data_IF_382545476277
#
_entry.id   IF_382545476277
#
_cell.length_a   1.000
_cell.length_b   1.000
_cell.length_c   1.000
_cell.angle_alpha   90.00
_cell.angle_beta   90.00
_cell.angle_gamma   90.00
#
_symmetry.space_group_name_H-M   'P 1'
#
loop_
_entity.id
_entity.type
_entity.pdbx_description
1 polymer ?
#
# COMPACT_ATOMS: atom_id res chain seq x y z
N UNK A 1 32.21 -21.66 -23.64
CA UNK A 1 31.67 -20.82 -22.98
C UNK A 1 30.40 -21.26 -21.87
N UNK A 2 30.82 -20.94 -20.33
CA UNK A 2 30.11 -21.56 -19.39
C UNK A 2 29.73 -20.64 -18.61
N UNK A 3 28.41 -20.58 -18.39
CA UNK A 3 27.25 -20.09 -17.46
C UNK A 3 27.93 -19.84 -16.20
N UNK A 4 27.75 -19.10 -14.96
CA UNK A 4 27.96 -19.08 -13.98
C UNK A 4 26.64 -19.52 -13.14
N UNK A 5 26.65 -20.23 -12.43
CA UNK A 5 25.32 -20.62 -11.87
C UNK A 5 24.53 -19.85 -11.06
N UNK A 6 23.75 -19.77 -10.71
CA UNK A 6 22.84 -18.75 -10.03
C UNK A 6 22.67 -18.87 -8.52
N UNK A 7 23.42 -19.27 -7.82
CA UNK A 7 23.76 -19.83 -6.09
C UNK A 7 24.54 -18.80 -6.19
N UNK A 8 24.94 -18.11 -7.00
CA UNK A 8 26.10 -17.04 -6.48
C UNK A 8 26.13 -15.95 -5.99
N UNK A 9 24.66 -15.53 -6.47
CA UNK A 9 23.96 -14.21 -6.11
C UNK A 9 23.24 -14.13 -4.53
N UNK A 10 22.86 -15.25 -4.26
CA UNK A 10 22.48 -15.06 -3.05
C UNK A 10 23.26 -15.35 -1.36
N UNK A 11 24.70 -15.10 -1.88
CA UNK A 11 25.61 -14.95 -0.44
C UNK A 11 25.71 -13.81 -0.21
N UNK A 12 25.94 -12.77 -0.99
CA UNK A 12 26.22 -11.32 -1.14
C UNK A 12 25.20 -10.39 -0.20
N UNK A 13 24.32 -10.83 0.36
CA UNK A 13 23.22 -10.31 0.76
C UNK A 13 23.48 -10.64 2.59
N UNK A 14 24.06 -11.43 2.87
CA UNK A 14 24.28 -11.97 4.22
C UNK A 14 25.17 -11.24 4.87
N UNK A 15 25.89 -10.44 4.45
CA UNK A 15 27.62 -10.06 5.45
C UNK A 15 27.44 -8.79 5.65
N UNK A 16 26.25 -8.23 6.42
CA UNK A 16 26.75 -6.84 6.73
C UNK A 16 25.32 -6.40 7.62
N UNK A 17 25.49 -7.24 9.27
CA UNK A 17 24.42 -6.92 9.85
C UNK A 17 25.33 -6.80 11.32
N UNK A 18 26.00 -5.51 11.93
CA UNK A 18 26.49 -5.15 12.52
C UNK A 18 25.32 -4.27 13.43
N UNK A 19 24.36 -5.24 14.43
CA UNK A 19 24.17 -4.29 15.63
C UNK A 19 24.63 -3.57 16.50
N UNK A 20 24.15 -2.06 16.01
CA UNK A 20 24.53 -0.93 17.07
C UNK A 20 22.37 -1.12 17.82
N UNK A 21 23.33 -1.15 19.26
CA UNK A 21 21.67 -1.32 19.75
C UNK A 21 21.63 0.62 19.83
N UNK A 22 20.69 0.72 18.93
CA UNK A 22 19.87 1.96 19.08
C UNK A 22 18.56 2.16 19.79
N UNK A 23 18.32 3.17 20.78
CA UNK A 23 16.82 3.44 20.94
C UNK A 23 15.47 2.79 20.31
N UNK A 24 14.49 3.05 20.85
CA UNK A 24 13.33 2.25 19.54
C UNK A 24 12.87 3.56 18.55
N UNK A 25 13.11 2.41 17.35
CA UNK A 25 12.20 3.48 16.20
C UNK A 25 10.81 4.24 16.45
N UNK A 26 11.00 5.63 16.19
CA UNK A 26 9.76 6.45 15.87
C UNK A 26 9.56 5.95 15.34
N UNK A 27 8.17 5.73 15.01
CA UNK A 27 6.87 5.62 14.21
C UNK A 27 6.27 6.31 13.30
N UNK A 28 6.08 6.72 12.51
CA UNK A 28 5.45 7.95 11.73
C UNK A 28 4.03 7.52 11.15
N UNK A 29 3.07 7.97 10.83
CA UNK A 29 2.02 7.59 9.31
C UNK A 29 2.79 7.74 8.12
N UNK A 30 2.33 6.34 7.35
CA UNK A 30 2.35 6.70 6.21
C UNK A 30 0.55 6.18 5.40
N UNK A 31 0.37 6.83 4.36
CA UNK A 31 -0.90 6.32 3.71
C UNK A 31 -0.89 5.41 2.23
N UNK A 32 -1.41 4.12 2.28
CA UNK A 32 -1.75 3.47 1.34
C UNK A 32 -2.23 4.29 0.44
N UNK A 33 -1.53 3.73 -1.02
CA UNK A 33 -2.47 4.89 -2.69
C UNK A 33 -3.77 4.29 -2.90
N UNK A 34 -3.77 2.85 -2.75
CA UNK A 34 -5.25 2.47 -3.30
C UNK A 34 -6.26 2.18 -2.33
N UNK A 35 -6.17 2.39 -1.11
CA UNK A 35 -7.24 2.04 -0.11
C UNK A 35 -7.49 3.15 1.00
N UNK A 36 -6.32 4.17 1.36
CA UNK A 36 -6.47 5.51 1.53
C UNK A 36 -6.21 4.63 3.19
N UNK A 37 -5.62 3.62 3.11
CA UNK A 37 -5.37 2.98 5.27
C UNK A 37 -4.39 3.33 5.64
N UNK A 38 -4.66 3.81 6.24
CA UNK A 38 -2.99 4.10 7.78
C UNK A 38 -1.85 2.91 7.56
N UNK A 39 -1.08 3.02 7.23
CA UNK A 39 0.25 2.44 7.34
C UNK A 39 1.25 2.93 8.84
N UNK A 40 2.42 2.43 8.97
CA UNK A 40 3.29 2.56 9.89
C UNK A 40 4.53 2.80 9.33
N UNK A 41 5.74 3.70 9.31
CA UNK A 41 7.05 3.38 9.04
C UNK A 41 7.65 4.02 10.19
N UNK A 42 8.87 3.61 9.95
CA UNK A 42 9.62 3.46 11.15
C UNK A 42 10.68 4.72 10.43
N UNK A 43 10.78 5.82 11.42
CA UNK A 43 11.76 7.06 11.19
C UNK A 43 12.94 7.27 12.02
N UNK A 44 13.95 7.68 12.21
CA UNK A 44 15.39 7.64 12.62
C UNK A 44 14.86 8.52 14.11
N UNK A 45 15.08 8.62 14.70
CA UNK A 45 15.27 9.56 16.14
C UNK A 45 15.78 11.19 15.77
N UNK A 46 17.00 10.62 15.23
CA UNK A 46 17.29 12.30 14.76
C UNK A 46 16.48 12.91 13.70
N UNK A 47 15.54 12.28 12.69
CA UNK A 47 15.19 13.23 12.23
C UNK A 47 14.31 14.06 12.52
N UNK A 48 14.31 15.39 11.79
CA UNK A 48 13.41 16.25 12.69
C UNK A 48 11.81 16.06 12.37
N UNK A 49 10.79 17.28 12.37
CA UNK A 49 9.61 17.11 12.16
C UNK A 49 9.16 17.04 10.38
N UNK A 50 10.18 16.74 9.90
CA UNK A 50 9.52 16.20 8.25
C UNK A 50 10.47 14.93 8.21
N UNK A 51 9.22 14.27 7.45
CA UNK A 51 9.57 12.59 7.59
C UNK A 51 9.33 12.00 6.18
N UNK A 52 10.70 12.40 5.02
CA UNK A 52 10.30 11.70 3.78
C UNK A 52 10.24 10.45 3.78
N UNK A 53 9.68 10.13 2.61
CA UNK A 53 9.22 8.36 2.55
C UNK A 53 9.37 8.31 0.77
N UNK A 54 9.72 7.48 0.54
CA UNK A 54 10.25 6.95 -0.91
C UNK A 54 10.02 5.39 -0.81
N UNK A 55 9.07 5.02 -2.14
CA UNK A 55 8.62 3.47 -2.08
C UNK A 55 8.95 3.23 -3.82
N UNK A 56 8.90 1.36 -4.16
CA UNK A 56 8.92 1.28 -5.14
C UNK A 56 8.45 0.03 -4.88
N UNK A 57 7.27 -0.73 -5.81
CA UNK A 57 7.21 -2.19 -5.99
C UNK A 57 6.89 -2.80 -7.49
N UNK A 58 7.15 -3.96 -7.64
CA UNK A 58 6.58 -4.49 -9.10
C UNK A 58 5.52 -5.56 -8.59
N UNK A 59 4.68 -5.78 -9.35
CA UNK A 59 3.22 -6.68 -9.09
C UNK A 59 3.23 -7.56 -10.20
N UNK A 60 2.63 -8.54 -9.95
CA UNK A 60 2.40 -9.46 -11.65
C UNK A 60 0.83 -9.56 -12.17
N UNK A 61 0.11 -8.13 -11.34
CA UNK A 61 -0.69 -7.46 -11.97
C UNK A 61 -1.45 -6.16 -11.55
N UNK A 62 -2.62 -5.23 -11.82
CA UNK A 62 -3.04 -3.93 -11.28
C UNK A 62 -4.47 -3.85 -10.65
N UNK A 63 -4.80 -4.22 -9.53
CA UNK A 63 -6.42 -4.34 -8.89
C UNK A 63 -6.19 -3.32 -7.42
N UNK A 64 -7.07 -2.53 -7.98
CA UNK A 64 -7.64 -1.56 -7.16
C UNK A 64 -8.61 -1.47 -6.17
N UNK A 65 -8.61 -1.99 -5.34
CA UNK A 65 -10.09 -2.20 -4.37
C UNK A 65 -10.94 -3.86 -4.90
N UNK A 66 -10.31 -4.51 -5.56
CA UNK A 66 -10.29 -6.05 -5.83
C UNK A 66 -11.08 -5.39 -7.64
N UNK A 67 -10.96 -4.21 -7.99
CA UNK A 67 -11.14 -4.14 -9.24
C UNK A 67 -9.65 -4.28 -9.50
N UNK A 68 -10.24 -4.89 -11.20
CA UNK A 68 -9.12 -5.10 -12.07
C UNK A 68 -8.84 -3.44 -12.78
N UNK A 69 -7.40 -2.84 -12.57
CA UNK A 69 -7.64 -1.54 -13.24
C UNK A 69 -7.20 -1.39 -14.34
N UNK A 70 -5.53 -2.08 -14.96
CA UNK A 70 -5.15 -1.51 -16.10
C UNK A 70 -4.54 -2.85 -16.17
N UNK A 71 -3.68 -3.76 -15.81
CA UNK A 71 -2.95 -5.53 -15.89
C UNK A 71 -3.35 -6.50 -15.43
N UNK A 72 -3.38 -7.64 -16.00
CA UNK A 72 -4.07 -8.95 -15.23
C UNK A 72 -3.25 -9.75 -14.77
N UNK A 73 -3.26 -10.24 -13.48
CA UNK A 73 -2.65 -11.34 -12.56
C UNK A 73 -1.70 -11.92 -13.69
N UNK A 74 -0.43 -11.28 -14.51
CA UNK A 74 0.30 -12.70 -15.29
C UNK A 74 1.69 -11.84 -15.27
N UNK A 75 3.00 -12.37 -15.87
CA UNK A 75 4.23 -12.01 -15.49
C UNK A 75 4.51 -11.72 -16.76
N UNK A 76 3.72 -11.37 -18.25
CA UNK A 76 3.98 -10.82 -19.17
C UNK A 76 4.26 -9.32 -19.55
N UNK A 77 3.68 -9.00 -18.23
CA UNK A 77 3.22 -7.43 -18.17
C UNK A 77 3.25 -7.10 -16.71
N UNK A 78 4.29 -6.69 -15.99
CA UNK A 78 4.86 -6.25 -15.17
C UNK A 78 4.81 -4.86 -14.48
N UNK A 79 3.90 -4.63 -14.00
CA UNK A 79 3.61 -3.06 -13.30
C UNK A 79 4.26 -2.17 -12.35
N UNK A 80 5.27 -1.45 -12.62
CA UNK A 80 6.71 -0.78 -11.37
C UNK A 80 5.08 0.22 -11.17
N UNK A 81 5.67 0.20 -9.48
CA UNK A 81 4.64 1.57 -8.81
C UNK A 81 6.04 2.30 -8.00
N UNK A 82 5.88 3.48 -8.53
CA UNK A 82 6.87 4.83 -7.82
C UNK A 82 6.41 5.47 -6.79
N UNK A 83 7.06 5.17 -5.40
CA UNK A 83 5.68 6.06 -4.48
C UNK A 83 6.87 7.23 -4.14
N UNK A 84 6.17 8.36 -3.58
CA UNK A 84 6.82 9.57 -3.09
C UNK A 84 6.33 10.02 -2.15
N UNK A 85 6.79 10.43 -0.51
CA UNK A 85 5.45 10.68 -0.11
C UNK A 85 6.54 11.54 1.24
N UNK A 86 5.63 12.20 2.03
CA UNK A 86 5.89 12.94 3.77
C UNK A 86 5.04 12.32 4.83
N UNK A 87 5.77 12.29 6.01
CA UNK A 87 4.86 12.67 7.32
C UNK A 87 5.55 14.41 7.61
N UNK A 88 4.66 15.35 8.60
CA UNK A 88 4.91 16.66 8.37
C UNK A 88 4.40 16.62 10.28
N UNK A 89 5.25 16.53 11.09
CA UNK A 89 4.70 16.65 12.26
C UNK A 89 4.38 17.95 12.74
N UNK A 90 2.57 18.12 13.30
CA UNK A 90 2.30 18.90 13.22
C UNK A 90 2.10 20.09 14.56
N UNK A 91 1.84 18.36 15.32
CA UNK A 91 2.01 18.71 17.02
C UNK A 91 2.51 17.00 18.09
N UNK A 92 3.34 17.33 18.35
CA UNK A 92 3.81 15.74 19.50
C UNK A 92 3.41 16.36 20.76
N UNK A 93 2.99 15.39 21.24
CA UNK A 93 2.08 15.16 22.13
C UNK A 93 2.97 14.43 23.15
N UNK A 94 2.29 14.78 24.49
CA UNK A 94 3.24 14.19 25.86
C UNK A 94 3.38 12.67 25.61
N UNK A 95 4.35 11.46 25.65
CA UNK A 95 4.16 9.67 25.62
C UNK A 95 3.43 9.93 24.32
N UNK A 96 3.56 9.87 22.92
CA UNK A 96 3.27 9.70 22.03
C UNK A 96 1.71 9.70 21.59
N UNK A 97 0.67 10.30 22.35
CA UNK A 97 -0.18 10.29 22.57
C UNK A 97 -0.97 11.80 21.83
N UNK A 98 -1.91 11.77 21.62
CA UNK A 98 -2.14 13.48 20.91
C UNK A 98 -1.37 14.12 19.61
N UNK A 99 -0.36 13.34 19.01
CA UNK A 99 0.39 13.28 18.14
C UNK A 99 -0.72 13.74 16.74
N UNK A 100 -0.01 15.13 16.13
CA UNK A 100 -0.84 15.24 14.96
C UNK A 100 0.05 15.09 13.46
N UNK A 101 0.16 14.49 12.22
CA UNK A 101 0.55 14.95 11.06
C UNK A 101 -0.15 15.73 9.82
N UNK A 102 0.95 16.20 9.05
CA UNK A 102 0.39 16.40 7.69
C UNK A 102 1.00 15.46 7.33
N UNK A 103 0.35 14.29 5.95
CA UNK A 103 1.06 13.72 5.24
C UNK A 103 0.49 13.37 4.23
N UNK A 104 1.57 13.43 3.02
CA UNK A 104 1.40 13.71 1.50
C UNK A 104 1.83 11.91 1.43
N UNK A 105 1.10 11.33 0.38
CA UNK A 105 1.65 10.48 -0.26
C UNK A 105 1.52 10.51 -2.10
N UNK A 106 2.40 10.22 -2.94
CA UNK A 106 1.94 10.05 -4.40
C UNK A 106 2.27 9.11 -4.95
N UNK A 107 1.49 8.32 -5.71
CA UNK A 107 2.09 6.99 -6.17
C UNK A 107 1.72 6.92 -7.67
N UNK A 108 2.81 6.05 -8.71
CA UNK A 108 2.50 6.35 -10.11
C UNK A 108 3.00 5.29 -10.45
N UNK A 109 2.12 4.31 -11.47
CA UNK A 109 2.12 3.26 -11.77
C UNK A 109 2.61 3.24 -13.55
N UNK A 110 3.50 2.51 -13.75
CA UNK A 110 4.40 2.40 -15.05
C UNK A 110 4.26 1.08 -15.45
N UNK A 111 4.32 1.03 -16.72
CA UNK A 111 4.02 -0.27 -17.50
C UNK A 111 4.33 -0.22 -18.77
N UNK A 112 4.76 -1.68 -19.53
CA UNK A 112 4.96 -1.84 -20.99
C UNK A 112 3.87 -1.05 -21.92
N UNK A 113 3.03 -0.09 -22.16
CA UNK A 113 2.59 0.43 -23.48
C UNK A 113 1.73 -1.02 -23.97
N UNK A 114 0.33 -0.83 -23.66
CA UNK A 114 -0.03 -2.36 -25.34
C UNK A 114 -0.29 -1.16 -26.32
N UNK A 115 -0.80 -2.15 -27.35
CA UNK A 115 -1.55 -1.44 -28.72
C UNK A 115 -2.88 -0.45 -28.58
N UNK A 116 -3.45 -1.05 -27.19
CA UNK A 116 -4.64 -0.08 -27.45
C UNK A 116 -4.86 0.73 -26.74
N UNK A 117 -3.49 1.66 -26.05
CA UNK A 117 -2.61 3.08 -25.15
C UNK A 117 -2.41 3.26 -26.24
N UNK A 118 -3.34 4.79 -26.82
CA UNK A 118 -2.91 5.15 -27.61
C UNK A 118 -2.61 7.01 -27.32
N UNK A 119 -2.96 7.06 -25.71
CA UNK A 119 -2.36 8.97 -25.49
C UNK A 119 -0.82 8.48 -24.68
N UNK A 120 -0.48 9.83 -25.26
CA UNK A 120 0.77 9.90 -24.50
C UNK A 120 0.82 10.65 -22.87
N UNK A 121 1.64 10.39 -22.08
CA UNK A 121 2.56 9.20 -22.21
C UNK A 121 2.08 8.03 -21.70
N UNK A 122 2.19 7.29 -22.60
CA UNK A 122 1.36 5.68 -22.82
C UNK A 122 1.98 4.85 -21.74
N UNK A 123 3.02 5.35 -21.02
CA UNK A 123 3.73 3.92 -20.25
C UNK A 123 3.50 4.22 -19.02
N UNK A 124 2.91 5.89 -18.60
CA UNK A 124 2.35 6.49 -17.12
C UNK A 124 1.13 6.20 -17.15
N UNK A 125 0.05 5.02 -16.84
CA UNK A 125 -1.27 4.55 -16.89
C UNK A 125 -1.83 5.44 -15.03
N UNK A 126 -1.30 5.11 -14.12
CA UNK A 126 -2.04 5.94 -12.68
C UNK A 126 -1.07 7.06 -12.45
N UNK A 127 -1.80 7.76 -11.65
CA UNK A 127 -1.19 8.76 -10.95
C UNK A 127 -2.10 8.70 -9.20
N UNK A 128 -2.21 8.71 -8.38
CA UNK A 128 -2.56 8.85 -7.17
C UNK A 128 -2.00 9.58 -6.19
N UNK A 129 -2.50 10.71 -6.01
CA UNK A 129 -1.80 11.60 -5.26
C UNK A 129 -3.09 11.72 -3.65
N UNK A 130 -2.38 11.51 -2.38
CA UNK A 130 -3.01 11.34 -1.25
C UNK A 130 -2.35 12.87 -0.47
N UNK A 131 -3.68 13.39 0.09
CA UNK A 131 -2.61 14.27 1.22
C UNK A 131 -4.25 14.19 2.28
N UNK A 132 -3.30 14.11 4.09
CA UNK A 132 -4.32 13.29 4.95
C UNK A 132 -4.01 14.36 6.08
N UNK A 133 -4.41 14.25 7.02
CA UNK A 133 -4.63 14.80 8.07
C UNK A 133 -4.41 13.45 8.80
N UNK A 134 -3.39 13.30 9.89
CA UNK A 134 -3.16 12.33 10.84
C UNK A 134 -3.58 12.50 12.49
N UNK A 135 -4.25 11.84 13.18
CA UNK A 135 -3.85 12.28 14.57
C UNK A 135 -3.62 10.83 15.44
N UNK A 136 -3.05 10.63 16.53
CA UNK A 136 -3.19 9.44 17.81
C UNK A 136 -3.76 9.73 18.52
N UNK A 137 -5.10 9.60 19.13
CA UNK A 137 -5.97 9.96 20.18
C UNK A 137 -5.35 9.04 21.36
N UNK A 138 -4.54 8.23 21.20
CA UNK A 138 -4.23 7.25 21.87
C UNK A 138 -3.10 6.69 21.72
N UNK A 139 -2.35 5.86 22.42
CA UNK A 139 -1.18 4.78 22.12
C UNK A 139 -1.45 4.02 20.89
N UNK A 140 -0.58 3.71 20.28
CA UNK A 140 -1.21 2.88 18.86
C UNK A 140 -2.48 3.45 18.22
N UNK A 141 -3.37 3.96 18.52
CA UNK A 141 -4.47 4.56 18.03
C UNK A 141 -4.05 5.58 16.84
N UNK A 142 -4.51 5.50 15.47
CA UNK A 142 -4.26 6.41 14.49
C UNK A 142 -6.07 6.94 13.88
N UNK A 143 -6.28 7.50 13.74
CA UNK A 143 -7.54 8.16 12.47
C UNK A 143 -6.91 9.23 12.14
N UNK A 144 -7.08 9.15 10.70
CA UNK A 144 -7.20 9.79 9.11
C UNK A 144 -8.04 10.39 8.75
N UNK A 145 -7.85 11.71 8.14
CA UNK A 145 -9.01 12.35 7.24
C UNK A 145 -7.93 12.40 6.15
N UNK A 146 -8.30 11.45 4.86
CA UNK A 146 -7.40 11.83 3.39
C UNK A 146 -8.61 12.11 2.44
N UNK A 147 -7.95 12.81 1.73
CA UNK A 147 -8.14 13.28 0.13
C UNK A 147 -7.59 12.94 -0.72
N UNK A 148 -7.78 12.17 -1.79
CA UNK A 148 -6.99 11.34 -2.56
C UNK A 148 -7.69 11.87 -4.67
N UNK A 149 -6.60 12.14 -4.87
CA UNK A 149 -6.92 12.43 -6.61
C UNK A 149 -6.00 11.00 -7.57
N UNK A 150 -7.01 10.88 -7.78
CA UNK A 150 -6.88 9.29 -8.68
C UNK A 150 -6.97 10.42 -10.08
N UNK A 151 -5.82 9.57 -10.97
CA UNK A 151 -5.90 10.45 -12.43
C UNK A 151 -5.20 9.05 -13.04
N UNK A 152 -5.95 8.96 -14.77
CA UNK A 152 -4.74 7.82 -15.78
C UNK A 152 -4.17 9.35 -16.59
N UNK A 153 -2.85 8.97 -16.33
CA UNK A 153 -1.46 10.28 -17.32
C UNK A 153 -2.20 9.42 -19.09
N UNK A 154 -2.65 8.63 -19.18
CA UNK A 154 -2.83 8.16 -20.64
C UNK A 154 -3.98 8.09 -20.55
N UNK A 155 -4.78 8.73 -20.37
CA UNK A 155 -6.46 8.65 -20.36
C UNK A 155 -7.02 7.48 -20.37
N UNK A 156 -6.83 6.50 -19.80
CA UNK A 156 -7.54 5.38 -19.83
C UNK A 156 -8.91 5.47 -19.16
N UNK A 157 -8.62 6.01 -17.85
CA UNK A 157 -9.48 5.93 -16.90
C UNK A 157 -9.68 7.88 -16.72
N UNK A 158 -11.37 8.00 -16.21
CA UNK A 158 -11.52 9.09 -15.86
C UNK A 158 -10.60 9.56 -14.21
N UNK A 159 -10.42 11.04 -14.22
CA UNK A 159 -10.03 11.38 -12.90
C UNK A 159 -10.96 11.32 -12.09
N UNK A 160 -10.78 10.94 -10.74
CA UNK A 160 -11.96 10.68 -9.74
C UNK A 160 -11.51 11.46 -8.39
N UNK A 161 -12.00 12.04 -7.38
CA UNK A 161 -11.59 12.24 -6.59
C UNK A 161 -12.73 11.71 -5.20
N UNK A 162 -11.48 11.56 -4.06
CA UNK A 162 -11.98 10.82 -2.86
C UNK A 162 -11.35 11.22 -1.42
N UNK A 163 -13.24 11.33 -0.58
CA UNK A 163 -12.61 11.46 0.63
C UNK A 163 -12.77 10.54 2.13
N UNK A 164 -11.71 9.91 2.75
CA UNK A 164 -11.55 8.76 3.31
C UNK A 164 -11.55 9.19 5.06
N UNK A 165 -12.37 8.29 5.64
CA UNK A 165 -11.76 8.50 6.97
C UNK A 165 -11.49 6.96 7.57
N UNK A 166 -9.94 7.15 8.21
CA UNK A 166 -9.21 5.67 8.47
C UNK A 166 -9.13 5.21 9.79
N UNK A 167 -9.03 4.55 9.97
CA UNK A 167 -8.39 4.34 11.36
C UNK A 167 -7.29 2.97 11.29
N UNK A 168 -6.72 2.59 11.78
CA UNK A 168 -5.44 1.88 12.38
C UNK A 168 -5.08 1.64 13.67
N UNK A 169 -5.14 0.55 14.50
CA UNK A 169 -4.21 0.29 15.84
C UNK A 169 -3.30 -1.03 15.98
N UNK A 170 -2.49 -0.31 15.85
CA UNK A 170 -0.97 -1.24 16.55
C UNK A 170 -0.55 -0.78 17.98
N UNK A 171 -0.41 -2.42 18.44
CA UNK A 171 0.48 -1.86 19.65
C UNK A 171 1.11 -3.52 19.60
N UNK A 172 1.72 -4.36 20.79
CA UNK A 172 2.93 -4.96 20.70
C UNK A 172 1.81 -6.38 21.39
N UNK A 173 1.03 -5.67 21.50
CA UNK A 173 -0.20 -7.13 22.59
C UNK A 173 -1.65 -6.95 22.21
N UNK A 174 -2.57 -7.44 22.43
CA UNK A 174 -3.51 -8.05 22.09
C UNK A 174 -4.20 -7.54 21.35
N UNK A 175 -5.53 -6.59 20.68
CA UNK A 175 -6.04 -6.47 19.51
C UNK A 175 -5.29 -5.68 18.55
N UNK A 176 -4.36 -5.15 19.40
CA UNK A 176 -2.95 -4.44 19.19
C UNK A 176 -1.62 -5.34 17.76
N UNK A 177 -1.91 -6.18 18.49
CA UNK A 177 -0.89 -7.15 17.89
C UNK A 177 -1.44 -7.73 16.45
N UNK A 178 -2.66 -7.57 15.99
CA UNK A 178 -3.60 -7.97 14.88
C UNK A 178 -3.15 -6.68 13.48
N UNK A 179 -2.86 -5.79 14.30
CA UNK A 179 -2.93 -4.16 13.31
C UNK A 179 -4.43 -4.32 12.51
N UNK A 180 -5.35 -3.95 13.31
CA UNK A 180 -6.52 -3.89 12.61
C UNK A 180 -6.84 -2.04 12.10
N UNK A 181 -7.27 -2.46 10.58
CA UNK A 181 -7.31 -1.16 9.81
C UNK A 181 -9.04 -1.34 9.56
N UNK A 182 -9.51 0.40 8.95
CA UNK A 182 -10.75 0.29 8.63
C UNK A 182 -10.36 2.01 7.75
N UNK A 183 -11.51 1.31 6.69
CA UNK A 183 -10.96 2.79 5.80
C UNK A 183 -13.00 2.72 5.19
N UNK A 184 -12.90 4.07 5.23
CA UNK A 184 -14.37 4.63 4.79
C UNK A 184 -13.99 5.43 3.23
N UNK A 185 -14.63 5.53 2.89
CA UNK A 185 -14.39 6.26 1.88
C UNK A 185 -15.42 6.83 0.87
N UNK A 186 -15.91 7.93 0.32
CA UNK A 186 -16.80 8.56 -0.17
C UNK A 186 -16.14 9.09 -1.57
N UNK A 187 -16.73 9.11 -2.82
CA UNK A 187 -16.53 9.87 -4.09
C UNK A 187 -16.85 11.73 -3.57
N UNK A 188 -15.82 12.46 -4.01
CA UNK A 188 -16.81 13.87 -4.04
C UNK A 188 -16.56 14.39 -5.85
N UNK A 189 -16.00 13.44 -6.35
CA UNK A 189 -15.86 13.39 -8.20
C UNK A 189 -16.07 12.44 -8.30
N UNK A 190 -16.55 11.91 -9.36
CA UNK A 190 -16.76 10.91 -9.98
C UNK A 190 -18.00 10.23 -9.86
N UNK A 191 -18.12 8.87 -10.19
CA UNK A 191 -19.69 8.34 -9.79
C UNK A 191 -19.91 8.19 -8.00
N UNK A 192 -20.99 8.61 -7.71
CA UNK A 192 -21.57 8.47 -6.16
C UNK A 192 -21.28 7.27 -5.98
N UNK A 193 -20.93 6.74 -4.36
CA UNK A 193 -20.55 5.73 -3.74
C UNK A 193 -20.14 5.91 -2.39
N UNK A 194 -20.23 4.71 -1.95
CA UNK A 194 -19.32 4.47 -0.21
C UNK A 194 -18.84 3.18 -0.52
N UNK A 195 -17.32 3.23 -0.40
CA UNK A 195 -16.32 1.96 -0.05
C UNK A 195 -16.08 2.12 1.25
N UNK A 196 -15.99 0.87 1.83
CA UNK A 196 -15.84 0.46 2.93
C UNK A 196 -14.66 -0.82 2.77
N UNK A 197 -13.83 -0.69 3.84
CA UNK A 197 -12.63 -2.09 3.87
C UNK A 197 -12.12 -1.86 5.58
N UNK A 198 -12.29 -3.32 5.79
CA UNK A 198 -11.51 -3.89 7.19
C UNK A 198 -10.50 -4.74 6.40
N UNK A 199 -9.01 -4.36 7.51
CA UNK A 199 -8.18 -5.15 7.29
C UNK A 199 -7.33 -5.89 8.55
N UNK A 200 -6.19 -6.66 8.70
CA UNK A 200 -5.93 -7.35 9.62
C UNK A 200 -4.29 -7.60 9.21
N UNK A 201 -3.45 -7.20 9.86
CA UNK A 201 -1.93 -8.35 9.68
C UNK A 201 -1.38 -8.64 10.57
N UNK A 202 -2.40 -9.39 11.33
CA UNK A 202 -1.10 -10.28 12.19
C UNK A 202 0.09 -11.18 11.59
N UNK A 203 1.12 -10.82 12.66
CA UNK A 203 2.81 -11.79 12.43
C UNK A 203 3.65 -11.62 13.80
N UNK A 204 4.67 -12.38 12.89
CA UNK A 204 5.29 -13.11 14.08
C UNK A 204 6.95 -12.73 13.62
N UNK A 205 7.95 -12.34 14.66
CA UNK A 205 8.99 -12.28 14.71
C UNK A 205 9.90 -13.06 14.29
N UNK A 206 10.59 -13.29 12.98
CA UNK A 206 11.23 -14.72 12.96
C UNK A 206 12.41 -14.69 13.28
N UNK A 207 13.39 -13.04 13.27
CA UNK A 207 15.08 -13.05 13.80
C UNK A 207 14.82 -11.51 14.79
N UNK A 208 15.65 -11.86 15.52
CA UNK A 208 16.36 -10.37 15.85
C UNK A 208 16.87 -9.50 14.92
N UNK A 209 17.12 -9.87 13.97
CA UNK A 209 17.45 -8.86 12.94
C UNK A 209 16.16 -8.01 12.18
N UNK A 210 14.64 -8.10 12.70
CA UNK A 210 13.74 -7.84 12.73
C UNK A 210 13.12 -8.70 11.45
N UNK A 211 13.42 -10.04 10.53
CA UNK A 211 12.88 -10.23 9.80
C UNK A 211 11.26 -10.96 10.06
N UNK A 212 9.80 -10.44 9.50
CA UNK A 212 8.88 -10.47 9.72
C UNK A 212 7.94 -11.50 8.88
N UNK A 213 7.43 -12.51 9.37
CA UNK A 213 6.44 -12.86 9.15
C UNK A 213 5.15 -12.28 9.13
N UNK A 214 3.97 -11.93 8.15
CA UNK A 214 2.57 -11.88 8.64
C UNK A 214 1.97 -11.95 7.52
N UNK A 215 0.46 -12.08 7.90
CA UNK A 215 -1.05 -12.47 7.03
C UNK A 215 -1.80 -11.74 6.64
N UNK A 216 -1.24 -10.77 5.96
CA UNK A 216 -2.56 -9.41 5.85
C UNK A 216 -3.64 -9.91 5.40
N UNK A 217 -4.97 -9.42 5.16
CA UNK A 217 -5.83 -10.36 5.07
C UNK A 217 -6.99 -8.32 5.29
N UNK A 218 -7.87 -8.21 4.09
CA UNK A 218 -8.55 -7.00 3.80
C UNK A 218 -10.14 -8.09 3.46
N UNK A 219 -11.40 -6.92 3.87
CA UNK A 219 -12.12 -7.41 3.26
C UNK A 219 -12.44 -6.20 2.69
N UNK A 220 -13.35 -5.74 1.52
CA UNK A 220 -13.67 -4.38 0.44
C UNK A 220 -15.50 -4.84 0.27
N UNK A 221 -15.76 -3.66 0.17
CA UNK A 221 -17.05 -3.41 -0.03
C UNK A 221 -17.62 -2.00 -0.94
N UNK A 222 -18.13 -2.30 -2.09
CA UNK A 222 -18.32 -0.89 -2.68
C UNK A 222 -19.82 -0.89 -2.68
N UNK A 223 -20.90 0.15 -2.21
CA UNK A 223 -21.77 0.33 -1.68
C UNK A 223 -22.55 0.98 -3.13
N UNK A 224 -23.60 0.94 -3.35
CA UNK A 224 -24.53 1.47 -3.60
C UNK A 224 -23.96 2.36 -4.90
N UNK A 225 -23.40 1.09 -5.91
CA UNK A 225 -22.42 2.39 -7.45
C UNK A 225 -21.53 2.79 -7.13
N UNK A 226 -20.57 2.56 -6.33
CA UNK A 226 -19.53 2.72 -5.99
C UNK A 226 -18.35 2.54 -7.00
N UNK A 227 -18.22 1.25 -7.96
CA UNK A 227 -17.74 1.08 -8.83
C UNK A 227 -18.28 1.42 -10.15
N UNK A 228 -19.55 2.36 -10.19
CA UNK A 228 -19.92 2.80 -11.63
C UNK A 228 -21.78 2.89 -11.33
N UNK A 229 -22.16 3.79 -12.06
CA UNK A 229 -24.01 4.06 -11.78
C UNK A 229 -24.63 2.78 -11.73
N UNK A 230 -24.48 1.61 -12.15
CA UNK A 230 -25.60 0.54 -12.07
C UNK A 230 -24.88 -0.75 -11.55
N UNK A 231 -23.58 -0.28 -10.80
CA UNK A 231 -22.72 -1.95 -10.49
C UNK A 231 -23.31 -2.29 -9.25
N UNK A 232 -24.59 -1.62 -8.15
CA UNK A 232 -24.98 -2.31 -7.27
C UNK A 232 -23.72 -2.38 -6.35
N UNK A 233 -23.85 -2.88 -4.78
CA UNK A 233 -23.17 -3.63 -4.16
C UNK A 233 -21.84 -4.79 -4.87
N UNK A 234 -20.73 -4.78 -4.25
CA UNK A 234 -19.55 -5.27 -4.51
C UNK A 234 -18.70 -5.69 -3.44
N UNK A 235 -17.95 -7.05 -3.58
CA UNK A 235 -17.31 -7.40 -2.53
C UNK A 235 -16.23 -8.68 -2.96
N UNK A 236 -14.68 -7.88 -2.58
CA UNK A 236 -13.83 -8.36 -2.27
C UNK A 236 -13.26 -9.01 -0.96
N UNK A 237 -12.60 -10.20 -0.86
CA UNK A 237 -11.71 -10.15 -0.20
C UNK A 237 -10.08 -10.52 -0.66
N UNK A 238 -9.24 -10.25 0.92
CA UNK A 238 -7.63 -10.84 0.08
C UNK A 238 -6.89 -11.49 1.11
N UNK A 239 -6.22 -11.87 0.83
CA UNK A 239 -5.28 -12.61 2.10
C UNK A 239 -4.21 -13.57 1.83
N UNK A 240 -2.90 -13.31 2.40
CA UNK A 240 -2.11 -14.26 2.61
C UNK A 240 -0.79 -14.46 3.39
N UNK A 241 0.54 -14.01 2.77
CA UNK A 241 1.41 -13.95 3.38
C UNK A 241 2.46 -12.70 2.70
N UNK A 242 3.31 -12.13 3.73
CA UNK A 242 4.31 -11.20 3.46
C UNK A 242 5.49 -11.50 4.44
N UNK A 243 6.30 -11.25 3.81
CA UNK A 243 7.65 -11.48 4.55
C UNK A 243 8.73 -10.84 4.59
N UNK A 244 8.81 -9.56 5.35
CA UNK A 244 9.13 -7.90 5.78
C UNK A 244 11.10 -8.15 6.09
N UNK A 245 11.78 -7.99 5.65
CA UNK A 245 12.66 -7.62 6.61
C UNK A 245 13.38 -5.67 6.25
N UNK A 246 13.18 -5.44 7.60
CA UNK A 246 14.30 -3.99 7.46
C UNK A 246 15.47 -3.99 7.82
N UNK A 247 16.22 -2.63 7.69
CA UNK A 247 17.45 -2.99 7.21
C UNK A 247 17.78 -1.34 7.04
N UNK A 248 18.97 -0.74 7.63
CA UNK A 248 20.25 0.60 7.74
C UNK A 248 20.43 0.71 6.44
N UNK A 249 20.51 1.45 5.44
CA UNK A 249 21.66 2.04 4.84
C UNK A 249 21.63 3.81 5.04
N UNK A 250 23.43 3.94 6.00
CA UNK A 250 23.49 4.85 6.53
C UNK A 250 22.41 5.34 7.16
N UNK A 251 22.53 6.65 7.56
CA UNK A 251 21.08 7.40 7.74
C UNK A 251 19.62 6.91 7.96
N UNK A 252 19.44 6.21 6.60
CA UNK A 252 18.01 6.02 6.22
C UNK A 252 17.47 4.54 7.22
N UNK A 253 16.65 4.42 7.32
CA UNK A 253 15.85 3.08 7.00
C UNK A 253 15.08 2.68 6.36
N UNK A 254 15.09 1.49 5.85
CA UNK A 254 14.15 1.01 4.77
C UNK A 254 14.13 -0.39 4.97
N UNK A 255 12.50 -1.20 4.03
CA UNK A 255 12.29 -2.00 4.00
C UNK A 255 12.09 -2.54 3.14
N UNK A 256 12.64 -4.26 2.51
CA UNK A 256 12.46 -4.89 1.47
C UNK A 256 10.89 -5.90 1.98
N UNK A 257 9.98 -5.94 0.85
CA UNK A 257 8.91 -6.78 1.33
C UNK A 257 8.52 -7.61 0.26
N UNK A 258 8.55 -9.17 0.55
CA UNK A 258 7.68 -9.59 -0.50
C UNK A 258 6.35 -10.20 -0.07
N UNK A 259 5.54 -10.09 -0.79
CA UNK A 259 4.10 -10.44 -0.81
C UNK A 259 3.07 -11.24 -1.43
N UNK A 260 2.62 -12.51 -0.82
CA UNK A 260 1.74 -13.56 -2.19
C UNK A 260 0.32 -13.56 -1.63
N UNK A 261 -0.63 -12.63 -2.27
CA UNK A 261 -1.71 -13.00 -1.97
C UNK A 261 -2.73 -13.96 -2.82
N UNK A 262 -3.77 -14.08 -1.98
CA UNK A 262 -5.03 -14.03 -2.93
C UNK A 262 -6.00 -13.66 -2.97
N UNK A 263 -6.97 -13.09 -3.97
CA UNK A 263 -7.46 -11.86 -3.84
C UNK A 263 -8.93 -12.62 -4.78
N UNK A 264 -10.10 -12.73 -3.82
CA UNK A 264 -11.37 -13.15 -4.66
C UNK A 264 -12.14 -12.18 -4.65
N UNK A 265 -12.20 -12.18 -5.42
CA UNK A 265 -13.72 -10.97 -6.21
C UNK A 265 -14.92 -11.77 -6.37
N UNK A 266 -16.26 -11.42 -6.50
CA UNK A 266 -17.57 -11.67 -6.70
C UNK A 266 -17.94 -11.63 -7.99
N UNK A 267 -19.04 -12.12 -8.24
CA UNK A 267 -19.20 -12.46 -9.56
C UNK A 267 -19.72 -11.44 -10.41
N UNK A 268 -20.49 -10.28 -9.67
CA UNK A 268 -20.74 -9.12 -10.07
C UNK A 268 -19.44 -8.15 -10.58
N UNK A 269 -18.16 -8.37 -9.23
CA UNK A 269 -16.98 -7.52 -9.41
C UNK A 269 -15.96 -7.54 -10.97
N UNK A 270 -16.24 -9.14 -11.18
CA UNK A 270 -15.38 -9.63 -12.36
C UNK A 270 -16.28 -9.04 -13.66
N UNK A 271 -17.15 -9.09 -13.89
CA UNK A 271 -18.20 -8.65 -14.77
C UNK A 271 -17.91 -7.22 -15.12
N UNK A 272 -17.10 -6.29 -14.08
CA UNK A 272 -16.57 -4.99 -14.80
C UNK A 272 -15.24 -4.99 -14.81
N UNK A 273 -14.38 -6.36 -15.23
CA UNK A 273 -13.12 -6.37 -16.19
C UNK A 273 -13.56 -5.89 -17.71
N UNK A 274 -14.30 -5.50 -18.08
CA UNK A 274 -14.73 -5.65 -19.44
C UNK A 274 -13.64 -6.77 -20.09
N UNK A 275 -14.15 -6.98 -21.37
CA UNK A 275 -13.20 -8.03 -22.66
C UNK A 275 -11.69 -7.74 -22.29
N UNK A 276 -11.44 -9.06 -22.43
CA UNK A 276 -9.96 -9.28 -22.14
C UNK A 276 -9.14 -8.35 -20.76
N UNK A 277 -9.79 -8.07 -19.79
CA UNK A 277 -9.56 -8.20 -18.37
C UNK A 277 -9.76 -9.46 -17.65
N UNK A 278 -9.47 -9.34 -16.24
CA UNK A 278 -9.22 -10.47 -15.30
C UNK A 278 -10.84 -10.65 -15.16
N UNK A 279 -10.79 -12.30 -15.18
CA UNK A 279 -12.11 -12.89 -14.72
C UNK A 279 -12.51 -13.94 -14.11
N UNK A 280 -11.24 -14.02 -13.16
CA UNK A 280 -11.04 -15.63 -12.28
C UNK A 280 -11.80 -14.77 -11.29
N UNK A 281 -12.34 -15.48 -10.27
CA UNK A 281 -12.92 -15.25 -9.03
C UNK A 281 -11.55 -15.40 -8.05
N UNK A 282 -10.72 -16.11 -8.38
CA UNK A 282 -9.59 -16.03 -7.03
C UNK A 282 -8.15 -15.34 -8.23
N UNK A 283 -7.76 -14.88 -7.70
CA UNK A 283 -6.28 -14.03 -8.37
C UNK A 283 -5.27 -14.32 -7.53
N UNK A 284 -4.53 -14.54 -8.14
CA UNK A 284 -2.96 -14.81 -7.19
C UNK A 284 -2.22 -13.66 -7.54
N UNK A 285 -2.05 -12.51 -6.70
CA UNK A 285 -1.03 -11.38 -6.27
C UNK A 285 0.23 -11.62 -5.86
N UNK A 286 1.21 -11.27 -6.80
CA UNK A 286 3.11 -11.07 -5.82
C UNK A 286 3.30 -9.93 -5.47
N UNK A 287 3.79 -9.29 -5.00
CA UNK A 287 4.10 -7.93 -5.12
C UNK A 287 5.70 -7.63 -3.98
N UNK A 288 6.64 -7.50 -5.04
CA UNK A 288 8.06 -7.41 -4.20
C UNK A 288 8.12 -5.78 -4.31
N UNK A 289 8.34 -5.05 -3.14
CA UNK A 289 8.58 -3.40 -2.82
C UNK A 289 9.84 -3.40 -1.71
N UNK A 290 10.29 -1.91 -2.28
CA UNK A 290 11.21 -1.47 -1.01
C UNK A 290 10.97 0.08 -0.74
N UNK A 291 10.95 0.33 0.32
CA UNK A 291 10.49 1.29 0.98
C UNK A 291 11.61 1.58 2.05
N UNK A 292 11.72 3.01 1.85
CA UNK A 292 12.59 4.48 2.56
C UNK A 292 11.82 5.43 3.55
N UNK A 293 12.23 5.62 4.78
CA UNK A 293 12.21 6.55 5.72
C UNK A 293 13.23 7.19 6.15
N UNK A 294 13.08 8.69 6.46
CA UNK A 294 14.45 9.20 6.91
C UNK A 294 13.13 10.19 8.25
#
# INVERSE_FOLDING_TARGET
MSCPSPLRCAALLAGCLALDATAAPRSVPSIESEDAALGSVEVSERSGRFHPQLGMDVRNGDFSRGNYDDDAASLDRVPLHAQAGFALDLHEGADGNADAWLVFSSSNGLHSPSSEERVSPRRWYESNNLLGLVVSPAEGLRVGFVYTVKSSPNDVAATTQEASLTLAYQAESGLGAWRPGLAVTTRTQGDSGLYTQGSLEPGLDLSAGGLRLSFPSALGVGWNGFYGPDSGDRLYARTGLALEQPFRWGETRWSARAEALALYRDGALRELSGPGGETDGVVPQVTLSLSMAY
#
